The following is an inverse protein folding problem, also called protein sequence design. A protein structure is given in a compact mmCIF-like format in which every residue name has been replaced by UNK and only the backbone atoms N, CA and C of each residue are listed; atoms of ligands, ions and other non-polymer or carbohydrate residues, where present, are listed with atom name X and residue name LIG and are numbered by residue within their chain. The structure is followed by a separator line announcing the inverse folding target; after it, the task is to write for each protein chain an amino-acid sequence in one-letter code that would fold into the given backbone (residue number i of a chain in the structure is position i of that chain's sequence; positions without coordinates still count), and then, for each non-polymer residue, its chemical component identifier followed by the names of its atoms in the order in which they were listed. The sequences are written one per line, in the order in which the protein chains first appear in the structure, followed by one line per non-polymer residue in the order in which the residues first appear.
data_IF_354735277558
#
_entry.id   IF_354735277558
#
_cell.length_a   1.000
_cell.length_b   1.000
_cell.length_c   1.000
_cell.angle_alpha   90.00
_cell.angle_beta   90.00
_cell.angle_gamma   90.00
#
_symmetry.space_group_name_H-M   'P 1'
#
loop_
_entity.id
_entity.type
_entity.pdbx_description
1 polymer ?
#
# COMPACT_ATOMS: atom_id res chain seq x y z
N UNK A 1 19.76 -4.94 -8.62
CA UNK A 1 19.40 -6.42 -7.53
C UNK A 1 20.65 -7.58 -7.78
N UNK A 2 21.84 -7.56 -6.74
CA UNK A 2 22.10 -9.76 -7.55
C UNK A 2 21.83 -10.19 -7.64
N UNK A 3 21.60 -11.16 -8.62
CA UNK A 3 21.60 -12.35 -8.83
C UNK A 3 21.42 -13.59 -7.81
N UNK A 4 20.68 -14.58 -8.11
CA UNK A 4 20.81 -15.77 -6.82
C UNK A 4 22.01 -16.82 -7.23
N UNK A 5 22.98 -16.95 -6.91
CA UNK A 5 24.11 -17.73 -7.25
C UNK A 5 23.58 -18.92 -6.75
N UNK A 6 22.49 -19.70 -5.88
CA UNK A 6 22.26 -20.55 -5.34
C UNK A 6 21.31 -21.37 -5.81
N UNK A 7 21.28 -22.82 -5.94
CA UNK A 7 20.66 -23.82 -6.78
C UNK A 7 18.69 -23.72 -6.12
N UNK A 8 18.94 -22.68 -4.37
CA UNK A 8 17.53 -22.85 -3.74
C UNK A 8 16.95 -21.67 -3.83
N UNK A 9 15.74 -21.72 -4.35
CA UNK A 9 14.78 -20.43 -4.10
C UNK A 9 14.75 -19.68 -3.53
N UNK A 10 14.71 -17.97 -4.36
CA UNK A 10 15.11 -17.41 -2.76
C UNK A 10 13.72 -16.61 -2.72
N UNK A 11 12.41 -16.82 -1.40
CA UNK A 11 11.52 -15.94 -1.48
C UNK A 11 11.55 -15.18 -0.57
N UNK A 12 10.83 -14.00 -1.29
CA UNK A 12 10.94 -12.59 -0.19
C UNK A 12 9.71 -12.05 -0.14
N UNK A 13 9.25 -11.38 0.95
CA UNK A 13 8.52 -10.49 1.20
C UNK A 13 8.29 -9.00 1.28
N UNK A 14 7.41 -8.04 0.88
CA UNK A 14 7.91 -7.22 0.80
C UNK A 14 6.44 -5.94 0.95
N UNK A 15 6.24 -4.92 1.50
CA UNK A 15 5.40 -4.42 1.67
C UNK A 15 5.57 -2.79 1.60
N UNK A 16 4.67 -2.29 1.27
CA UNK A 16 4.58 -0.72 1.78
C UNK A 16 3.66 -0.31 2.19
N UNK A 17 3.77 0.43 3.04
CA UNK A 17 2.83 0.91 4.73
C UNK A 17 2.58 2.79 3.88
N UNK A 18 1.35 3.30 4.17
CA UNK A 18 1.39 4.87 3.95
C UNK A 18 0.55 5.17 5.32
N UNK A 19 1.01 6.27 5.68
CA UNK A 19 0.40 7.37 6.52
C UNK A 19 -1.62 7.70 6.39
N UNK A 20 -2.30 7.82 7.50
CA UNK A 20 -3.58 8.11 7.41
C UNK A 20 -3.83 9.72 6.59
N UNK A 21 -2.79 10.49 5.92
CA UNK A 21 -3.13 11.24 5.03
C UNK A 21 -3.10 11.10 3.53
N UNK A 22 -2.67 9.58 3.42
CA UNK A 22 -2.21 9.42 2.01
C UNK A 22 -3.27 9.69 1.15
N UNK A 23 -3.21 9.88 -0.15
CA UNK A 23 -4.43 10.01 -0.75
C UNK A 23 -4.50 9.60 -2.79
N UNK A 24 -5.31 8.94 -3.34
CA UNK A 24 -4.86 8.51 -4.58
C UNK A 24 -4.59 9.77 -5.49
N UNK A 25 -3.24 9.30 -5.94
CA UNK A 25 -3.21 9.92 -7.35
C UNK A 25 -3.49 9.45 -8.46
N UNK A 26 -3.83 9.58 -9.80
CA UNK A 26 -3.97 8.83 -11.02
C UNK A 26 -2.38 9.30 -11.66
N UNK A 27 -1.85 8.16 -11.92
CA UNK A 27 -0.21 8.22 -12.91
C UNK A 27 -1.09 8.21 -14.78
N UNK A 28 0.01 9.07 -15.19
CA UNK A 28 -0.68 9.04 -16.87
C UNK A 28 -0.23 7.71 -17.13
N UNK A 29 0.63 6.63 -16.40
CA UNK A 29 1.22 5.52 -17.17
C UNK A 29 0.62 4.61 -15.82
N UNK A 30 0.49 2.93 -16.39
CA UNK A 30 -0.20 1.94 -15.98
C UNK A 30 0.82 1.47 -14.62
N UNK A 31 -0.05 1.75 -13.23
CA UNK A 31 1.21 1.09 -12.22
C UNK A 31 1.00 -0.50 -12.17
N UNK A 32 1.87 -0.96 -12.17
CA UNK A 32 2.04 -2.85 -12.08
C UNK A 32 2.49 -2.86 -10.75
N UNK A 33 1.40 -4.09 -10.29
CA UNK A 33 0.16 -4.53 -10.68
C UNK A 33 -0.81 -3.30 -10.56
N UNK A 34 -1.38 -3.43 -11.68
CA UNK A 34 -2.81 -2.61 -11.81
C UNK A 34 -3.58 -2.62 -10.72
N UNK A 35 -4.43 -1.59 -10.29
CA UNK A 35 -5.94 -1.72 -9.36
C UNK A 35 -6.80 -1.46 -9.93
N UNK A 36 -7.31 -2.20 -10.81
CA UNK A 36 -8.45 -1.52 -11.48
C UNK A 36 -9.71 -2.38 -10.55
N UNK A 37 -11.02 -1.60 -10.90
CA UNK A 37 -12.72 -1.58 -9.63
C UNK A 37 -12.17 -0.38 -8.49
N UNK A 38 -10.84 0.10 -8.18
CA UNK A 38 -11.13 0.93 -7.00
C UNK A 38 -11.97 2.02 -6.70
N UNK A 39 -12.85 2.30 -7.88
CA UNK A 39 -13.56 3.46 -8.21
C UNK A 39 -13.12 5.05 -7.10
N UNK A 40 -11.73 5.28 -6.67
CA UNK A 40 -11.09 6.50 -5.87
C UNK A 40 -10.91 7.52 -7.39
N UNK A 41 -11.19 8.67 -6.55
CA UNK A 41 -10.87 9.94 -7.78
C UNK A 41 -9.31 10.51 -7.07
N UNK A 42 -8.66 11.35 -7.85
CA UNK A 42 -7.62 12.44 -7.67
C UNK A 42 -7.86 12.75 -5.95
N UNK A 43 -6.90 13.34 -5.36
CA UNK A 43 -7.22 14.02 -3.93
C UNK A 43 -8.02 13.23 -2.79
N UNK A 44 -8.66 12.15 -3.30
CA UNK A 44 -9.50 11.03 -2.59
C UNK A 44 -8.32 10.52 -1.61
N UNK A 45 -8.96 9.72 -0.17
CA UNK A 45 -7.74 9.02 0.72
C UNK A 45 -8.09 7.85 0.54
N UNK A 46 -7.48 6.84 0.67
CA UNK A 46 -6.99 5.97 -0.06
C UNK A 46 -8.28 4.94 0.89
N UNK A 47 -9.35 4.12 0.59
CA UNK A 47 -10.89 3.48 0.96
C UNK A 47 -10.05 2.64 1.66
N UNK A 48 -10.28 2.31 3.03
CA UNK A 48 -9.80 1.50 4.01
C UNK A 48 -10.05 -0.10 3.41
N UNK A 49 -11.04 -0.16 2.47
CA UNK A 49 -11.69 -1.96 2.22
C UNK A 49 -11.10 -2.21 1.04
N UNK A 50 -9.60 -1.16 0.04
CA UNK A 50 -8.34 -1.81 -0.51
C UNK A 50 -7.29 -0.80 0.32
N UNK A 51 -6.87 -0.47 1.30
CA UNK A 51 -5.75 -0.37 1.86
C UNK A 51 -6.24 0.04 3.40
N UNK A 52 -6.61 -1.41 4.31
CA UNK A 52 -6.85 -1.54 5.41
C UNK A 52 -5.61 -0.86 6.47
N UNK A 53 -6.97 -0.41 7.47
CA UNK A 53 -5.62 0.04 8.68
C UNK A 53 -4.96 -0.97 9.32
N UNK A 54 -3.61 -1.07 9.31
CA UNK A 54 -2.88 -2.34 10.28
C UNK A 54 -2.68 -1.80 11.58
N UNK A 55 -2.57 -0.50 11.70
CA UNK A 55 -2.43 0.07 12.98
C UNK A 55 -3.04 1.39 13.23
N UNK A 56 -3.68 1.34 14.47
CA UNK A 56 -4.07 2.79 15.12
C UNK A 56 -3.91 3.39 16.41
N UNK A 57 -3.19 4.41 15.76
CA UNK A 57 -1.99 5.20 17.19
C UNK A 57 -3.23 4.88 18.27
N UNK A 58 -3.15 4.49 19.42
CA UNK A 58 -4.44 4.83 20.49
C UNK A 58 -4.67 5.75 20.51
N UNK A 59 -6.26 5.79 20.45
CA UNK A 59 -7.19 7.06 21.42
C UNK A 59 -6.66 6.55 22.91
N UNK A 60 -6.25 7.92 23.08
CA UNK A 60 -5.32 8.15 24.55
C UNK A 60 -7.02 8.49 25.14
N UNK A 61 -7.57 7.46 25.86
CA UNK A 61 -8.11 7.74 27.31
C UNK A 61 -8.10 8.83 28.14
N UNK A 62 -8.37 9.71 27.63
CA UNK A 62 -8.05 11.06 28.74
C UNK A 62 -8.64 10.33 29.92
N UNK A 63 -8.20 9.32 30.93
CA UNK A 63 -8.45 10.01 32.42
C UNK A 63 -8.63 10.76 32.67
#
# INVERSE_FOLDING_TARGET
ARGNESAARRRAFSLRLVGDDAVYVERPGRTSPPYPGHGMTPGQRLREDWFPTLFRRGDREVS
#
